data_IF_996254516524
#
_entry.id   IF_996254516524
#
_cell.length_a   1.000
_cell.length_b   1.000
_cell.length_c   1.000
_cell.angle_alpha   90.00
_cell.angle_beta   90.00
_cell.angle_gamma   90.00
#
_symmetry.space_group_name_H-M   'P 1'
#
loop_
_entity.id
_entity.type
_entity.pdbx_description
1 polymer ?
#
# COMPACT_ATOMS: atom_id res chain seq x y z
N UNK A 1 -11.34 13.34 -7.27
CA UNK A 1 -11.01 13.07 -5.76
C UNK A 1 -10.71 14.48 -4.79
N UNK A 2 -12.19 14.48 -3.90
CA UNK A 2 -12.13 15.40 -3.24
C UNK A 2 -11.18 14.92 -2.22
N UNK A 3 -10.19 15.91 -1.87
CA UNK A 3 -8.98 16.18 -0.20
C UNK A 3 -10.21 16.77 0.38
N UNK A 4 -9.89 16.51 1.86
CA UNK A 4 -10.44 17.65 2.17
C UNK A 4 -9.68 18.55 1.89
N UNK A 5 -10.23 19.53 2.74
CA UNK A 5 -9.86 21.34 2.72
C UNK A 5 -8.44 21.17 3.39
N UNK A 6 -7.03 21.75 2.74
CA UNK A 6 -5.80 21.80 3.21
C UNK A 6 -4.85 21.78 2.70
N UNK A 7 -3.33 22.13 3.33
CA UNK A 7 -2.40 21.85 2.49
C UNK A 7 -2.10 20.18 2.32
N UNK A 8 -1.80 20.21 1.10
CA UNK A 8 -1.56 18.45 0.90
C UNK A 8 -0.30 17.89 1.60
N UNK A 9 -0.22 16.90 2.64
CA UNK A 9 0.57 15.83 3.57
C UNK A 9 1.27 15.32 2.45
N UNK A 10 2.68 15.08 2.74
CA UNK A 10 3.57 13.93 2.24
C UNK A 10 3.24 12.88 3.41
N UNK A 11 2.78 11.60 2.19
CA UNK A 11 2.81 10.40 3.19
C UNK A 11 4.15 9.66 2.68
N UNK A 12 4.73 9.76 2.08
CA UNK A 12 6.11 9.11 1.73
C UNK A 12 6.94 9.84 0.60
N UNK A 13 8.19 9.49 0.78
CA UNK A 13 9.58 10.18 -0.44
C UNK A 13 9.70 8.82 -0.94
N UNK A 14 9.73 9.02 -2.47
CA UNK A 14 10.41 7.71 -3.42
C UNK A 14 11.42 7.80 -3.65
N UNK A 15 11.97 7.07 -4.19
CA UNK A 15 13.53 7.17 -4.45
C UNK A 15 13.96 6.05 -5.52
N UNK A 16 14.97 6.36 -6.24
CA UNK A 16 15.51 5.55 -8.12
C UNK A 16 14.98 3.84 -7.26
N UNK A 17 14.56 3.47 -8.00
CA UNK A 17 14.24 1.71 -7.88
C UNK A 17 12.29 1.66 -6.80
N UNK A 18 12.79 2.34 -6.62
CA UNK A 18 10.93 2.19 -5.63
C UNK A 18 10.21 2.42 -7.08
N UNK A 19 8.96 1.34 -6.58
CA UNK A 19 7.55 1.26 -7.23
C UNK A 19 6.72 1.79 -6.45
N UNK A 20 5.79 2.49 -7.01
CA UNK A 20 4.43 3.05 -6.49
C UNK A 20 3.41 2.45 -7.23
N UNK A 21 1.75 3.12 -7.11
CA UNK A 21 0.49 2.57 -7.82
C UNK A 21 -0.03 0.97 -7.76
N UNK A 22 0.52 -0.03 -6.56
CA UNK A 22 0.76 -1.55 -6.74
C UNK A 22 -0.45 -1.66 -6.32
N UNK A 23 -1.09 -1.15 -5.63
CA UNK A 23 -2.47 -1.12 -5.18
C UNK A 23 -3.54 -1.40 -6.27
N UNK A 24 -3.92 -0.56 -7.07
CA UNK A 24 -4.69 0.02 -8.26
C UNK A 24 -4.19 -0.80 -9.31
N UNK A 25 -2.79 -1.42 -9.64
CA UNK A 25 -2.82 -2.98 -10.22
C UNK A 25 -3.12 -3.93 -9.85
N UNK A 26 -3.27 -4.18 -8.63
CA UNK A 26 -4.19 -5.17 -8.11
C UNK A 26 -5.33 -5.58 -7.90
N UNK A 27 -5.84 -4.59 -7.00
CA UNK A 27 -7.41 -4.54 -6.77
C UNK A 27 -8.34 -3.52 -7.90
N UNK A 28 -7.34 -2.46 -8.83
CA UNK A 28 -8.26 -2.10 -9.40
C UNK A 28 -9.03 -0.81 -9.50
N UNK A 29 -8.71 -0.90 -7.68
CA UNK A 29 -9.17 0.41 -7.14
C UNK A 29 -8.69 2.26 -7.85
N UNK A 30 -9.40 2.92 -7.77
CA UNK A 30 -8.52 4.34 -7.71
C UNK A 30 -7.36 4.76 -6.89
N UNK A 31 -6.80 5.17 -7.73
CA UNK A 31 -5.42 5.61 -6.79
C UNK A 31 -5.57 6.57 -5.87
N UNK A 32 -5.07 6.62 -4.54
CA UNK A 32 -5.22 6.59 -2.79
C UNK A 32 -3.94 8.58 -2.54
N UNK A 33 -3.20 8.01 -3.56
CA UNK A 33 -2.62 9.70 -3.10
C UNK A 33 -2.08 9.81 -4.86
N UNK A 34 -1.59 11.07 -4.50
CA UNK A 34 -1.02 11.85 -5.69
C UNK A 34 0.69 12.12 -6.03
N UNK A 35 1.51 11.88 -7.02
CA UNK A 35 2.91 11.65 -7.01
C UNK A 35 3.20 13.07 -7.40
N UNK A 36 4.13 13.24 -6.53
CA UNK A 36 4.68 14.41 -7.46
C UNK A 36 6.32 14.22 -7.52
N UNK A 37 6.91 14.46 -8.71
CA UNK A 37 8.65 14.44 -8.59
C UNK A 37 9.22 15.62 -8.46
N UNK A 38 10.20 15.53 -7.53
CA UNK A 38 11.10 16.87 -6.84
C UNK A 38 12.27 17.13 -8.54
N UNK A 39 12.44 16.09 -8.60
CA UNK A 39 14.24 16.23 -9.53
C UNK A 39 13.08 15.78 -11.25
N UNK A 40 13.51 15.70 -12.23
CA UNK A 40 13.87 14.83 -13.48
C UNK A 40 13.70 13.77 -13.17
N UNK A 41 12.14 12.77 -13.89
CA UNK A 41 12.26 11.70 -13.36
C UNK A 41 11.70 10.55 -14.54
N UNK A 42 12.57 9.54 -14.53
CA UNK A 42 11.99 8.66 -15.67
C UNK A 42 11.41 7.29 -15.04
N UNK A 43 10.00 6.82 -15.35
CA UNK A 43 9.75 5.86 -15.03
C UNK A 43 9.13 4.84 -15.78
N UNK A 44 9.01 3.84 -15.63
CA UNK A 44 8.56 2.74 -16.25
C UNK A 44 7.18 2.75 -15.93
N UNK A 45 6.39 2.35 -16.55
CA UNK A 45 4.41 2.37 -16.60
C UNK A 45 4.27 0.95 -16.86
N UNK A 46 3.54 0.37 -16.25
CA UNK A 46 2.72 -1.11 -16.39
C UNK A 46 1.54 -0.65 -16.19
N UNK A 47 0.56 -0.82 -17.08
CA UNK A 47 -0.90 -0.95 -17.39
C UNK A 47 -1.01 -2.37 -16.80
N UNK A 48 -3.23 -1.99 -16.02
CA UNK A 48 -3.53 -3.18 -15.30
C UNK A 48 -3.60 -4.31 -16.16
N UNK A 49 -4.30 -3.95 -17.53
CA UNK A 49 -4.82 -5.01 -18.51
C UNK A 49 -3.55 -5.72 -18.86
N UNK A 50 -2.41 -4.84 -19.33
CA UNK A 50 -0.84 -5.80 -19.58
C UNK A 50 -0.78 -6.10 -18.85
N UNK A 51 -0.32 -6.38 -17.16
CA UNK A 51 0.15 -7.36 -16.26
C UNK A 51 -1.11 -8.53 -16.01
N UNK A 52 -2.34 -8.45 -16.03
CA UNK A 52 -3.09 -9.16 -16.04
C UNK A 52 -3.08 -10.42 -17.45
N UNK A 53 -3.21 -9.52 -18.64
CA UNK A 53 -2.74 -10.72 -19.50
C UNK A 53 -1.41 -11.46 -19.17
N UNK A 54 -0.21 -10.80 -18.63
CA UNK A 54 0.88 -11.64 -18.75
C UNK A 54 0.61 -12.68 -17.74
N UNK A 55 0.04 -12.20 -16.41
CA UNK A 55 -0.56 -13.44 -15.34
C UNK A 55 -1.16 -14.40 -16.11
N UNK A 56 -1.98 -14.10 -16.63
CA UNK A 56 -3.21 -15.36 -17.50
C UNK A 56 -2.22 -16.53 -18.38
N UNK A 57 -0.83 -15.67 -19.35
CA UNK A 57 0.00 -16.53 -19.70
C UNK A 57 0.87 -17.34 -19.06
N UNK A 58 0.93 -16.88 -17.68
CA UNK A 58 2.09 -17.88 -17.04
C UNK A 58 3.37 -16.97 -16.95
N UNK A 59 3.67 -15.68 -17.19
CA UNK A 59 4.45 -14.91 -17.41
C UNK A 59 5.20 -14.77 -15.68
N UNK A 60 6.56 -15.65 -15.76
CA UNK A 60 7.56 -15.34 -14.88
C UNK A 60 7.91 -14.55 -14.12
N UNK A 61 7.82 -13.37 -15.09
CA UNK A 61 8.59 -11.97 -14.87
C UNK A 61 7.22 -11.25 -13.83
N UNK A 62 5.99 -11.52 -14.54
CA UNK A 62 5.07 -11.12 -14.25
C UNK A 62 4.41 -11.33 -12.90
N UNK A 63 4.55 -12.83 -12.27
CA UNK A 63 4.55 -13.83 -10.68
C UNK A 63 5.68 -12.96 -9.89
N UNK A 64 6.88 -13.06 -10.52
CA UNK A 64 7.76 -12.48 -9.81
C UNK A 64 7.81 -11.18 -9.28
N UNK A 65 7.29 -10.21 -10.29
CA UNK A 65 6.48 -8.74 -9.83
C UNK A 65 5.54 -9.04 -8.75
N UNK A 66 4.53 -9.35 -8.93
CA UNK A 66 3.13 -9.83 -7.62
C UNK A 66 4.06 -10.23 -6.71
N UNK A 67 5.04 -10.94 -6.49
CA UNK A 67 5.23 -11.52 -4.83
C UNK A 67 6.17 -10.43 -4.86
N UNK A 68 6.93 -9.38 -5.66
CA UNK A 68 7.48 -8.11 -4.79
C UNK A 68 6.99 -7.28 -4.11
N UNK A 69 5.92 -6.99 -5.49
CA UNK A 69 4.62 -5.81 -4.64
C UNK A 69 3.96 -6.91 -3.59
N UNK A 70 3.92 -7.75 -3.12
CA UNK A 70 2.87 -8.34 -2.28
C UNK A 70 3.96 -8.41 -0.74
N UNK A 71 5.03 -8.50 -1.40
CA UNK A 71 5.92 -8.39 -0.24
C UNK A 71 5.83 -6.80 0.28
N UNK A 72 6.48 -5.94 -0.39
CA UNK A 72 6.27 -4.56 -0.31
C UNK A 72 5.66 -4.19 0.63
N UNK A 73 3.63 -4.48 0.03
CA UNK A 73 2.31 -4.39 0.76
C UNK A 73 2.55 -4.78 2.34
N UNK A 74 3.17 -5.84 2.42
CA UNK A 74 2.86 -6.81 3.56
C UNK A 74 4.01 -5.87 4.83
N UNK A 75 5.39 -5.44 4.19
CA UNK A 75 5.84 -4.34 4.80
C UNK A 75 5.48 -2.87 5.80
N UNK A 76 4.87 -2.54 4.55
CA UNK A 76 4.17 -1.38 5.03
C UNK A 76 3.10 -1.40 5.95
N UNK A 77 2.83 -2.84 5.84
CA UNK A 77 1.08 -3.28 6.77
C UNK A 77 1.94 -3.08 8.27
N UNK A 78 3.02 -3.93 8.28
CA UNK A 78 3.66 -3.87 9.92
C UNK A 78 4.03 -2.89 10.13
N UNK A 79 4.73 -2.21 9.41
CA UNK A 79 5.39 -0.57 9.59
C UNK A 79 4.47 0.25 10.51
N UNK A 80 3.23 0.30 10.02
CA UNK A 80 1.52 0.74 9.73
C UNK A 80 1.51 0.40 11.24
N UNK A 81 0.90 -0.92 11.29
CA UNK A 81 0.60 -1.99 12.46
C UNK A 81 2.05 -1.02 14.01
N UNK A 82 2.94 -1.11 13.96
CA UNK A 82 4.03 -0.59 14.54
C UNK A 82 3.64 0.38 14.99
N UNK A 83 3.49 1.42 14.48
CA UNK A 83 3.34 3.22 14.08
C UNK A 83 2.07 3.18 15.01
N UNK A 84 0.94 2.45 14.62
CA UNK A 84 -0.03 2.31 15.76
C UNK A 84 -0.20 1.71 16.78
N UNK A 85 0.72 0.80 16.90
CA UNK A 85 0.87 0.36 18.41
C UNK A 85 1.79 1.29 19.35
N UNK A 86 2.63 2.45 19.23
CA UNK A 86 3.39 2.97 19.24
C UNK A 86 2.36 4.39 19.76
N UNK A 87 1.48 5.11 19.09
CA UNK A 87 0.84 5.71 19.02
C UNK A 87 -0.78 5.86 20.16
N UNK A 88 -0.64 4.16 20.47
CA UNK A 88 -1.92 3.45 20.98
C UNK A 88 -1.48 2.80 22.34
N UNK A 89 0.36 3.29 22.75
CA UNK A 89 1.05 2.81 23.87
C UNK A 89 0.06 3.49 24.96
N UNK A 90 -1.15 3.20 25.38
CA UNK A 90 -1.65 3.87 26.57
C UNK A 90 -2.20 2.81 27.74
N UNK A 91 -1.10 3.12 28.98
CA UNK A 91 -1.49 2.33 30.35
C UNK A 91 -2.63 1.91 30.68
N UNK A 92 -3.69 1.60 30.07
CA UNK A 92 -5.03 1.40 30.87
C UNK A 92 -5.73 0.44 29.54
N UNK A 93 -6.47 -1.00 30.31
CA UNK A 93 -7.04 -1.73 29.65
C UNK A 93 -8.39 -1.42 28.13
N UNK A 94 -8.63 -0.33 28.49
CA UNK A 94 -10.03 0.25 27.52
C UNK A 94 -9.30 0.55 26.36
N UNK A 95 -7.86 1.37 26.01
CA UNK A 95 -7.24 1.20 25.04
C UNK A 95 -6.56 0.03 24.36
N UNK A 96 -5.98 -0.97 25.50
CA UNK A 96 -5.85 -2.49 25.09
C UNK A 96 -6.80 -2.66 24.27
N UNK A 97 -8.01 -2.66 24.68
CA UNK A 97 -9.09 -3.48 23.72
C UNK A 97 -9.59 -2.93 22.77
N UNK A 98 -9.36 -1.26 21.96
CA UNK A 98 -9.91 -0.82 21.27
C UNK A 98 -8.38 -0.66 20.43
N UNK A 99 -6.97 -1.08 20.44
CA UNK A 99 -6.06 -1.49 19.87
C UNK A 99 -6.28 -2.99 19.22
N UNK A 100 -6.61 -3.88 20.20
CA UNK A 100 -6.79 -5.33 20.52
C UNK A 100 -8.23 -5.50 18.71
N UNK A 101 -9.19 -4.63 18.74
CA UNK A 101 -10.30 -4.54 17.88
C UNK A 101 -9.86 -3.71 16.35
N UNK A 102 -8.89 -2.85 16.55
CA UNK A 102 -8.32 -2.39 15.24
C UNK A 102 -7.33 -3.30 14.37
N UNK A 103 -6.67 -3.83 15.07
CA UNK A 103 -5.75 -5.10 14.79
C UNK A 103 -6.44 -6.18 14.39
N UNK A 104 -7.48 -6.75 14.76
CA UNK A 104 -8.38 -7.83 14.42
C UNK A 104 -9.63 -7.41 12.94
N UNK A 105 -9.69 -5.87 13.05
CA UNK A 105 -10.43 -5.51 11.92
C UNK A 105 -9.29 -5.09 10.49
N UNK A 106 -8.31 -4.82 10.55
CA UNK A 106 -6.85 -5.09 9.52
C UNK A 106 -6.80 -6.07 9.17
N UNK A 107 -6.73 -7.33 9.86
CA UNK A 107 -6.76 -8.78 9.80
C UNK A 107 -7.90 -9.32 9.41
N UNK A 108 -8.91 -8.82 9.30
CA UNK A 108 -10.36 -9.50 9.10
C UNK A 108 -10.64 -8.88 7.72
N UNK A 109 -10.08 -7.68 6.89
CA UNK A 109 -10.39 -7.23 5.41
C UNK A 109 -9.38 -7.45 4.73
N UNK A 110 -8.44 -8.54 4.98
CA UNK A 110 -7.85 -9.49 4.54
C UNK A 110 -8.12 -10.54 3.44
N UNK A 111 -9.68 -10.29 2.67
CA UNK A 111 -10.19 -11.77 2.37
C UNK A 111 -9.50 -12.23 1.24
N UNK A 112 -8.77 -13.39 1.67
CA UNK A 112 -8.33 -14.63 0.68
C UNK A 112 -9.07 -15.59 -0.33
N UNK A 113 -9.48 -14.64 -1.53
CA UNK A 113 -9.99 -15.33 -2.87
C UNK A 113 -9.14 -16.07 -3.37
#
# INVERSE_FOLDING_TARGET
KNMPSGPPHVLAHLESGDGFGEMALIDGAPRMATIHTVTDTIVLRLHRDVFLRLMAEGNMGATKLLWAMSSQLCQRQRDLTYVLSDLVELPNEENAREFEVLTQLLRTNVTWN
#
